data_IF_812072768673
#
_entry.id   IF_812072768673
#
_cell.length_a   1.000
_cell.length_b   1.000
_cell.length_c   1.000
_cell.angle_alpha   90.00
_cell.angle_beta   90.00
_cell.angle_gamma   90.00
#
_symmetry.space_group_name_H-M   'P 1'
#
loop_
_entity.id
_entity.type
_entity.pdbx_description
1 polymer ?
#
# COMPACT_ATOMS: atom_id res chain seq x y z
N UNK A 1 -10.90 -14.91 22.04
CA UNK A 1 -12.16 -14.33 20.76
C UNK A 1 -11.20 -13.04 20.00
N UNK A 2 -11.09 -14.21 19.28
CA UNK A 2 -10.25 -13.69 18.17
C UNK A 2 -11.22 -13.10 16.81
N UNK A 3 -12.12 -11.81 17.23
CA UNK A 3 -13.31 -11.26 16.43
C UNK A 3 -12.61 -10.20 16.00
N UNK A 4 -11.25 -9.63 15.83
CA UNK A 4 -11.00 -8.69 15.09
C UNK A 4 -10.66 -9.75 14.08
N UNK A 5 -9.87 -10.36 14.01
CA UNK A 5 -9.55 -11.30 12.48
C UNK A 5 -10.77 -11.82 11.91
N UNK A 6 -11.58 -12.48 12.38
CA UNK A 6 -12.79 -12.65 11.52
C UNK A 6 -13.25 -11.27 11.10
N UNK A 7 -13.69 -10.53 12.10
CA UNK A 7 -14.56 -9.32 11.32
C UNK A 7 -13.55 -8.82 10.05
N UNK A 8 -12.03 -8.62 10.31
CA UNK A 8 -11.76 -8.15 9.12
C UNK A 8 -11.43 -9.05 7.76
N UNK A 9 -11.85 -10.16 8.34
CA UNK A 9 -11.89 -11.62 6.82
C UNK A 9 -12.78 -11.42 6.16
N UNK A 10 -14.02 -11.15 6.85
CA UNK A 10 -15.17 -11.09 6.23
C UNK A 10 -15.75 -9.80 5.65
N UNK A 11 -14.66 -8.65 5.49
CA UNK A 11 -14.55 -7.98 4.98
C UNK A 11 -14.05 -7.76 3.49
N UNK A 12 -13.11 -9.09 3.20
CA UNK A 12 -12.42 -9.16 2.11
C UNK A 12 -11.02 -7.86 2.36
N UNK A 13 -10.38 -8.06 3.88
CA UNK A 13 -9.08 -6.87 3.93
C UNK A 13 -8.55 -7.65 3.92
N UNK A 14 -7.32 -7.49 3.17
CA UNK A 14 -6.38 -8.22 2.56
C UNK A 14 -4.52 -7.90 3.09
N UNK A 15 -4.45 -6.95 4.04
CA UNK A 15 -3.76 -6.78 4.47
C UNK A 15 -4.21 -5.44 5.53
N UNK A 16 -3.47 -5.39 6.80
CA UNK A 16 -3.21 -4.69 8.05
C UNK A 16 -1.90 -3.79 8.05
N UNK A 17 -1.82 -2.61 8.66
CA UNK A 17 -0.91 -1.43 8.35
C UNK A 17 -1.62 -0.63 9.35
N UNK A 18 -0.86 0.80 9.63
CA UNK A 18 -0.91 1.75 10.40
C UNK A 18 -1.24 3.26 10.11
N UNK A 19 -0.49 3.15 8.61
CA UNK A 19 -0.17 4.35 7.76
C UNK A 19 -1.15 5.16 6.61
N UNK A 20 -1.15 4.06 5.71
CA UNK A 20 -1.69 4.37 4.82
C UNK A 20 -3.53 5.06 4.58
N UNK A 21 -4.08 4.50 5.73
CA UNK A 21 -5.58 4.89 5.93
C UNK A 21 -5.02 6.52 6.02
N UNK A 22 -4.36 7.46 6.72
CA UNK A 22 -3.72 8.72 6.86
C UNK A 22 -3.15 9.18 5.93
N UNK A 23 -1.76 8.73 5.38
CA UNK A 23 -1.59 9.09 3.72
C UNK A 23 -2.33 9.36 3.04
N UNK A 24 -3.40 8.67 2.76
CA UNK A 24 -4.22 8.45 1.63
C UNK A 24 -5.38 9.38 1.78
N UNK A 25 -5.46 9.64 2.77
CA UNK A 25 -6.87 10.88 3.43
C UNK A 25 -6.02 12.10 3.31
N UNK A 26 -4.98 12.54 3.44
CA UNK A 26 -4.44 13.18 3.29
C UNK A 26 -3.99 13.88 2.15
N UNK A 27 -3.72 12.63 1.16
CA UNK A 27 -3.63 13.47 -0.17
C UNK A 27 -4.95 13.29 -0.62
N UNK A 28 -6.16 12.96 -0.59
CA UNK A 28 -7.35 13.46 -0.88
C UNK A 28 -7.42 14.61 -0.76
N UNK A 29 -7.61 14.93 0.59
CA UNK A 29 -8.04 16.30 0.94
C UNK A 29 -7.36 18.02 0.03
N UNK A 30 -5.54 17.05 -0.23
CA UNK A 30 -5.24 18.15 -0.78
C UNK A 30 -5.28 18.55 -2.25
N UNK A 31 -6.03 17.38 -3.17
CA UNK A 31 -5.71 17.09 -4.42
C UNK A 31 -4.66 16.94 -4.83
N UNK A 32 -4.00 16.04 -3.92
CA UNK A 32 -2.45 15.42 -4.33
C UNK A 32 -2.99 13.99 -4.75
N UNK A 33 -1.94 13.04 -5.76
CA UNK A 33 -2.40 11.50 -6.21
C UNK A 33 -1.47 10.72 -4.89
N UNK A 34 -1.62 9.91 -4.38
CA UNK A 34 -1.14 9.45 -3.42
C UNK A 34 -1.26 7.49 -3.12
N UNK A 35 -0.27 6.66 -3.34
CA UNK A 35 -0.40 5.35 -3.14
C UNK A 35 0.68 4.74 -2.43
N UNK A 36 0.13 3.68 -1.88
CA UNK A 36 0.72 2.44 -0.85
C UNK A 36 1.59 1.12 -1.65
N UNK A 37 1.94 0.57 -1.51
CA UNK A 37 2.75 -0.59 -1.68
C UNK A 37 3.45 -1.43 -0.02
N UNK A 38 2.84 -2.25 -0.12
CA UNK A 38 3.55 -3.09 1.86
C UNK A 38 3.63 -4.54 1.44
N UNK A 39 5.34 -4.71 1.53
CA UNK A 39 5.69 -5.87 2.51
C UNK A 39 5.13 -6.53 3.09
N UNK A 40 4.38 -7.72 3.56
CA UNK A 40 3.83 -8.70 4.23
C UNK A 40 4.97 -9.30 4.93
N UNK A 41 4.77 -8.99 6.02
CA UNK A 41 5.66 -9.70 7.36
C UNK A 41 5.35 -10.79 8.07
N UNK A 42 4.05 -10.60 8.45
CA UNK A 42 3.21 -11.34 9.37
C UNK A 42 1.58 -11.82 8.54
N UNK A 43 1.36 -13.19 8.37
CA UNK A 43 0.11 -13.18 8.25
C UNK A 43 -0.33 -14.17 9.59
N UNK A 44 -1.33 -13.29 9.86
CA UNK A 44 -2.19 -13.53 11.09
C UNK A 44 -3.36 -14.79 11.20
N UNK A 45 -3.80 -15.07 9.98
CA UNK A 45 -4.15 -16.12 9.69
C UNK A 45 -3.88 -17.26 9.85
N UNK A 46 -2.69 -17.40 8.96
CA UNK A 46 -1.72 -18.54 9.26
C UNK A 46 -0.70 -18.93 10.38
N UNK A 47 -0.47 -18.17 10.96
CA UNK A 47 0.25 -17.09 12.54
C UNK A 47 1.70 -17.14 11.78
N UNK A 48 2.33 -17.30 10.29
CA UNK A 48 3.62 -16.96 9.80
C UNK A 48 4.17 -15.90 9.87
N UNK A 49 5.11 -15.78 10.00
CA UNK A 49 5.92 -14.54 10.38
C UNK A 49 7.66 -14.87 8.84
N UNK A 50 7.70 -14.11 8.10
CA UNK A 50 8.93 -14.14 7.44
C UNK A 50 9.71 -12.73 7.19
N UNK A 51 10.90 -12.48 7.11
CA UNK A 51 11.39 -11.22 6.93
C UNK A 51 12.16 -11.13 5.70
N UNK A 52 11.16 -10.92 4.59
CA UNK A 52 11.52 -10.54 3.04
C UNK A 52 9.76 -10.09 2.66
N UNK A 53 10.20 -9.14 1.75
CA UNK A 53 9.42 -8.69 0.22
C UNK A 53 9.89 -6.46 0.74
N UNK A 54 11.00 -6.19 1.32
CA UNK A 54 11.07 -4.61 1.62
C UNK A 54 11.67 -4.17 0.02
N UNK A 55 12.44 -5.19 -0.30
CA UNK A 55 13.36 -4.87 -0.97
C UNK A 55 12.38 -4.70 -2.37
N UNK A 56 11.46 -5.77 -2.69
CA UNK A 56 10.63 -5.53 -3.90
C UNK A 56 9.45 -4.50 -3.73
N UNK A 57 8.78 -4.37 -2.23
CA UNK A 57 8.29 -2.98 -2.40
C UNK A 57 8.90 -1.88 -2.51
N UNK A 58 10.22 -1.75 -2.41
CA UNK A 58 11.04 -0.20 -2.54
C UNK A 58 11.36 0.01 -4.62
N UNK A 59 11.44 -1.33 -4.37
CA UNK A 59 11.27 -1.47 -6.26
C UNK A 59 10.06 -1.18 -6.81
N UNK A 60 8.87 -1.52 -6.53
CA UNK A 60 7.68 -1.07 -6.91
C UNK A 60 7.29 0.40 -6.39
N UNK A 61 7.40 0.37 -5.38
CA UNK A 61 7.61 1.85 -5.06
C UNK A 61 8.32 2.86 -6.14
N UNK A 62 9.43 3.26 -6.57
CA UNK A 62 10.81 3.49 -7.34
C UNK A 62 9.80 3.47 -8.43
N UNK A 63 9.57 2.44 -9.02
CA UNK A 63 8.73 2.20 -10.59
C UNK A 63 7.71 2.78 -10.49
N UNK A 64 7.12 2.81 -9.91
CA UNK A 64 5.89 3.35 -10.03
C UNK A 64 6.10 5.31 -10.23
N UNK A 65 6.51 5.65 -9.14
CA UNK A 65 6.99 7.14 -9.69
C UNK A 65 7.64 7.32 -10.85
N UNK A 66 8.47 6.45 -11.70
CA UNK A 66 9.45 6.61 -12.46
C UNK A 66 8.45 7.00 -14.14
N UNK A 67 7.39 5.70 -13.41
CA UNK A 67 6.04 6.12 -14.56
C UNK A 67 5.29 6.53 -14.45
N UNK A 68 4.81 7.16 -13.30
CA UNK A 68 4.15 8.73 -13.20
C UNK A 68 4.91 9.50 -13.63
N UNK A 69 5.81 9.84 -13.52
CA UNK A 69 6.41 11.34 -13.87
C UNK A 69 6.64 11.03 -15.36
N UNK A 70 6.87 10.02 -16.13
CA UNK A 70 7.04 9.72 -17.76
C UNK A 70 5.10 10.33 -18.15
N UNK A 71 4.80 9.80 -17.48
CA UNK A 71 3.13 10.21 -17.73
C UNK A 71 2.76 11.65 -17.60
N UNK A 72 3.51 12.08 -16.55
CA UNK A 72 2.88 13.65 -16.42
C UNK A 72 3.84 14.36 -17.15
N UNK A 73 5.15 13.82 -17.65
CA UNK A 73 5.81 14.88 -18.60
C UNK A 73 5.29 14.73 -20.17
N UNK A 74 4.82 13.39 -20.82
CA UNK A 74 4.06 13.13 -21.71
C UNK A 74 3.07 14.30 -21.51
N UNK A 75 1.61 14.32 -21.16
CA UNK A 75 1.10 15.05 -20.28
C UNK A 75 1.15 16.57 -20.83
N UNK A 76 2.09 16.90 -20.29
CA UNK A 76 2.30 18.61 -20.10
C UNK A 76 3.19 19.11 -21.22
N UNK A 77 3.16 17.95 -22.48
CA UNK A 77 3.95 18.76 -23.83
C UNK A 77 2.85 19.61 -24.65
N UNK A 78 1.30 19.55 -24.19
CA UNK A 78 0.29 20.46 -24.84
C UNK A 78 0.24 21.54 -24.31
#
# INVERSE_FOLDING_TARGET
SATWLEDISSLNISNVEMEAATLLTITNVYGLRGGVVCAVYANRVTDEFGEEGEKDAINVGNEAIKILTERDLKGAKT
#
